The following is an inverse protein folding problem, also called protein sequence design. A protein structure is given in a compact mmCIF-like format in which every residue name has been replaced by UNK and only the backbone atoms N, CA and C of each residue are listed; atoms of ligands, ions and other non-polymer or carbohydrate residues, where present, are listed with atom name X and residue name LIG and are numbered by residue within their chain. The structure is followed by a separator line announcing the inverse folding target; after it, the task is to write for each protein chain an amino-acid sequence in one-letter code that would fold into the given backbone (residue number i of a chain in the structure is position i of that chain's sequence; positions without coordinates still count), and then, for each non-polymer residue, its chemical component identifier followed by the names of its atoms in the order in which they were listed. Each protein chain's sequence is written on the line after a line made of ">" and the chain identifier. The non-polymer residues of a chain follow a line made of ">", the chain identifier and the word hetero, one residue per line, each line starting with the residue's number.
data_IF_863889093111
#
_entry.id   IF_863889093111
#
_cell.length_a   1.000
_cell.length_b   1.000
_cell.length_c   1.000
_cell.angle_alpha   90.00
_cell.angle_beta   90.00
_cell.angle_gamma   90.00
#
_symmetry.space_group_name_H-M   'P 1'
#
loop_
_entity.id
_entity.type
_entity.pdbx_description
1 polymer ?
#
# COMPACT_ATOMS: atom_id res chain seq x y z
N UNK A 1 -65.57 0.61 22.96
CA UNK A 1 -65.29 1.51 22.17
C UNK A 1 -63.80 1.23 21.27
N UNK A 2 -63.62 0.41 20.37
CA UNK A 2 -62.20 0.50 20.16
C UNK A 2 -61.37 1.10 19.41
N UNK A 3 -60.16 1.70 20.22
CA UNK A 3 -59.42 2.93 19.68
C UNK A 3 -58.48 1.74 18.88
N UNK A 4 -58.22 2.20 17.22
CA UNK A 4 -57.36 1.54 16.60
C UNK A 4 -55.90 2.05 16.39
N UNK A 5 -55.26 1.17 16.76
CA UNK A 5 -53.81 1.28 16.52
C UNK A 5 -53.42 2.24 14.81
N UNK A 6 -52.61 3.32 15.84
CA UNK A 6 -52.32 4.64 14.96
C UNK A 6 -50.88 3.72 14.33
N UNK A 7 -50.58 3.64 12.66
CA UNK A 7 -49.22 3.34 12.46
C UNK A 7 -48.76 4.60 12.07
N UNK A 8 -47.79 5.48 12.53
CA UNK A 8 -47.14 6.36 12.28
C UNK A 8 -46.00 5.43 11.35
N UNK A 9 -45.95 5.68 9.89
CA UNK A 9 -45.10 5.57 9.22
C UNK A 9 -43.77 6.42 9.03
N UNK A 10 -42.79 6.71 9.89
CA UNK A 10 -41.71 8.28 9.76
C UNK A 10 -41.13 7.66 8.22
N UNK A 11 -41.23 8.06 7.12
CA UNK A 11 -40.24 7.89 6.02
C UNK A 11 -39.27 8.61 6.50
N UNK A 12 -38.21 8.81 7.00
CA UNK A 12 -36.69 9.05 6.61
C UNK A 12 -35.95 9.00 5.51
N UNK A 13 -36.76 10.10 4.62
CA UNK A 13 -35.61 10.45 3.07
C UNK A 13 -34.67 11.17 3.79
N UNK A 14 -33.35 10.11 4.16
CA UNK A 14 -31.74 10.46 4.31
C UNK A 14 -32.15 11.20 3.40
N UNK A 15 -31.93 12.42 3.05
CA UNK A 15 -31.44 13.29 1.95
C UNK A 15 -30.05 13.21 2.21
N UNK A 16 -29.05 12.56 1.74
CA UNK A 16 -27.74 12.05 1.13
C UNK A 16 -27.12 13.86 0.64
N UNK A 17 -26.63 14.54 1.22
CA UNK A 17 -25.83 15.33 1.14
C UNK A 17 -24.58 15.04 0.26
N UNK A 18 -24.85 14.19 -0.93
CA UNK A 18 -24.40 14.57 -1.88
C UNK A 18 -23.94 15.69 -2.60
N UNK A 19 -22.40 15.93 -2.50
CA UNK A 19 -22.32 17.12 -3.35
C UNK A 19 -21.89 18.54 -3.14
N UNK A 20 -20.64 18.66 -3.01
CA UNK A 20 -19.95 19.44 -4.17
C UNK A 20 -18.49 18.28 -4.47
N UNK A 21 -18.47 17.17 -4.54
CA UNK A 21 -17.56 16.51 -5.28
C UNK A 21 -17.59 15.75 -6.35
N UNK A 22 -18.80 15.98 -7.71
CA UNK A 22 -19.09 15.13 -8.49
C UNK A 22 -18.34 16.16 -10.01
N UNK A 23 -18.24 17.90 -9.40
CA UNK A 23 -17.62 18.36 -10.67
C UNK A 23 -15.91 17.44 -10.76
N UNK A 24 -15.79 16.32 -10.61
CA UNK A 24 -14.62 15.99 -11.22
C UNK A 24 -14.57 14.57 -11.23
N UNK A 25 -15.42 14.00 -11.39
CA UNK A 25 -15.51 12.28 -12.04
C UNK A 25 -14.85 11.77 -13.23
N UNK A 26 -15.18 12.99 -14.38
CA UNK A 26 -15.07 12.96 -15.38
C UNK A 26 -13.19 13.13 -15.49
N UNK A 27 -13.06 13.85 -14.42
CA UNK A 27 -11.48 14.38 -14.22
C UNK A 27 -10.49 12.99 -13.84
N UNK A 28 -11.06 12.39 -12.97
CA UNK A 28 -10.19 10.58 -12.43
C UNK A 28 -11.03 9.73 -13.25
N UNK A 29 -11.87 10.00 -14.20
CA UNK A 29 -11.63 9.57 -15.21
C UNK A 29 -10.90 9.31 -16.68
N UNK A 30 -10.55 10.73 -16.79
CA UNK A 30 -9.79 11.22 -17.75
C UNK A 30 -8.08 10.89 -17.32
N UNK A 31 -7.80 10.94 -16.32
CA UNK A 31 -6.63 10.40 -15.34
C UNK A 31 -6.48 8.93 -15.39
N UNK A 32 -7.57 7.74 -16.01
CA UNK A 32 -7.53 6.64 -16.18
C UNK A 32 -7.47 5.98 -17.25
N UNK A 33 -7.38 7.52 -18.17
CA UNK A 33 -6.38 7.02 -19.59
C UNK A 33 -5.44 6.90 -19.30
N UNK A 34 -5.11 5.54 -20.25
CA UNK A 34 -3.58 5.15 -20.32
C UNK A 34 -3.07 6.28 -19.63
N UNK A 35 -1.77 6.08 -18.57
CA UNK A 35 -1.04 7.11 -18.21
C UNK A 35 0.18 6.72 -18.95
N UNK A 36 0.30 7.21 -19.95
CA UNK A 36 1.28 7.56 -20.57
C UNK A 36 2.45 8.47 -20.39
N UNK A 37 3.54 8.47 -20.49
CA UNK A 37 4.82 9.25 -20.19
C UNK A 37 5.13 8.78 -18.63
N UNK A 38 4.92 7.55 -17.84
CA UNK A 38 5.64 7.86 -16.49
C UNK A 38 6.75 7.59 -16.74
N UNK A 39 7.09 7.35 -15.79
CA UNK A 39 9.26 7.34 -15.32
C UNK A 39 9.16 6.02 -14.61
N UNK A 40 9.98 5.64 -15.30
CA UNK A 40 10.52 4.18 -14.21
C UNK A 40 11.79 4.84 -13.61
N UNK A 41 12.13 4.41 -12.33
CA UNK A 41 13.32 4.40 -11.76
C UNK A 41 14.12 3.28 -11.19
N UNK A 42 15.58 3.16 -11.40
CA UNK A 42 15.95 2.12 -10.78
C UNK A 42 17.04 2.68 -9.97
N UNK A 43 16.75 2.65 -8.89
CA UNK A 43 18.05 3.01 -7.75
C UNK A 43 18.45 1.66 -7.43
N UNK A 44 19.72 1.68 -7.78
CA UNK A 44 20.57 -0.21 -7.36
C UNK A 44 21.70 0.49 -6.70
N UNK A 45 21.95 -0.17 -5.63
CA UNK A 45 23.05 -0.82 -4.71
C UNK A 45 23.67 -0.69 -5.62
N UNK A 46 25.47 0.22 -5.99
CA UNK A 46 26.68 0.11 -7.14
C UNK A 46 27.69 -0.41 -6.17
N UNK A 47 27.43 -1.31 -5.67
CA UNK A 47 28.48 -2.21 -5.12
C UNK A 47 29.26 -3.36 -5.76
N UNK A 48 30.45 -3.65 -5.43
CA UNK A 48 30.49 -5.16 -5.58
C UNK A 48 30.00 -6.08 -5.26
N UNK A 49 29.23 -5.93 -3.78
CA UNK A 49 28.54 -6.86 -3.26
C UNK A 49 27.49 -7.23 -4.20
N UNK A 50 26.78 -6.21 -4.65
CA UNK A 50 25.66 -6.03 -5.15
C UNK A 50 25.54 -6.57 -6.85
N UNK A 51 27.04 -7.01 -7.59
CA UNK A 51 27.55 -6.70 -8.40
C UNK A 51 26.58 -8.00 -9.61
N UNK A 52 26.48 -9.09 -8.81
CA UNK A 52 25.43 -10.33 -9.37
C UNK A 52 23.86 -9.60 -9.87
N UNK A 53 23.51 -8.98 -8.86
CA UNK A 53 22.28 -8.70 -8.54
C UNK A 53 22.35 -7.59 -9.79
N UNK A 54 23.28 -6.66 -10.08
CA UNK A 54 23.12 -5.55 -10.98
C UNK A 54 23.10 -5.42 -12.45
N UNK A 55 23.49 -6.95 -12.54
CA UNK A 55 23.50 -7.74 -14.75
C UNK A 55 22.45 -8.44 -14.35
N UNK A 56 21.52 -8.88 -13.44
CA UNK A 56 20.43 -9.39 -13.62
C UNK A 56 18.90 -8.40 -13.78
N UNK A 57 19.12 -7.12 -12.98
CA UNK A 57 18.21 -5.98 -13.06
C UNK A 57 18.38 -5.92 -14.77
N UNK A 58 19.51 -5.67 -15.44
CA UNK A 58 19.92 -5.61 -16.60
C UNK A 58 18.83 -6.57 -17.62
N UNK A 59 19.04 -7.68 -17.55
CA UNK A 59 18.27 -8.90 -18.21
C UNK A 59 17.42 -8.80 -18.05
N UNK A 60 16.04 -8.88 -16.44
CA UNK A 60 15.02 -8.53 -16.35
C UNK A 60 14.47 -7.49 -17.23
N UNK A 61 14.87 -6.48 -17.54
CA UNK A 61 14.52 -5.34 -17.97
C UNK A 61 14.44 -5.64 -19.79
N UNK A 62 15.43 -6.42 -20.27
CA UNK A 62 15.61 -6.62 -21.01
C UNK A 62 14.48 -7.98 -21.98
N UNK A 63 14.48 -8.92 -20.93
CA UNK A 63 12.77 -9.74 -20.84
C UNK A 63 11.65 -8.85 -21.21
N UNK A 64 11.42 -8.08 -19.66
CA UNK A 64 10.09 -7.11 -19.44
C UNK A 64 9.53 -7.10 -21.12
N UNK A 65 10.73 -6.04 -21.85
CA UNK A 65 10.39 -5.27 -23.19
C UNK A 65 9.35 -5.65 -23.89
N UNK A 66 9.23 -7.36 -24.11
CA UNK A 66 8.04 -7.69 -25.09
C UNK A 66 6.54 -7.43 -24.42
N UNK A 67 6.48 -7.54 -23.46
CA UNK A 67 5.49 -7.99 -22.44
C UNK A 67 4.61 -6.59 -21.91
N UNK A 68 5.45 -5.33 -22.16
CA UNK A 68 5.05 -4.05 -21.70
C UNK A 68 5.09 -2.45 -22.84
N UNK A 69 3.82 -2.09 -23.13
CA UNK A 69 3.96 -1.43 -23.98
C UNK A 69 4.79 0.33 -24.16
N UNK A 70 5.38 0.08 -25.37
CA UNK A 70 7.03 0.74 -24.65
C UNK A 70 6.41 2.55 -24.27
N UNK A 71 5.14 2.92 -24.92
CA UNK A 71 4.51 4.27 -24.82
C UNK A 71 3.77 4.52 -23.33
N UNK A 72 4.21 3.45 -21.84
CA UNK A 72 3.70 3.29 -21.21
C UNK A 72 4.65 4.71 -19.96
N UNK A 73 5.95 4.28 -20.64
CA UNK A 73 7.30 4.71 -19.84
C UNK A 73 7.72 6.25 -20.92
N UNK A 74 7.62 7.02 -20.60
CA UNK A 74 8.55 8.28 -21.12
C UNK A 74 9.86 7.97 -21.08
N UNK A 75 10.34 8.08 -19.84
CA UNK A 75 11.79 7.79 -19.82
C UNK A 75 12.53 6.72 -18.40
N UNK A 76 13.01 6.50 -18.58
CA UNK A 76 13.80 5.29 -17.68
C UNK A 76 14.90 6.22 -17.22
N UNK A 77 15.22 5.90 -16.07
CA UNK A 77 16.39 6.59 -15.05
C UNK A 77 17.10 5.73 -13.83
N UNK A 78 18.27 5.39 -14.10
CA UNK A 78 19.27 4.42 -13.51
C UNK A 78 20.19 5.64 -12.24
N UNK A 79 19.61 5.27 -11.14
CA UNK A 79 20.55 5.76 -10.05
C UNK A 79 21.64 4.88 -9.04
N UNK A 80 22.71 5.21 -9.24
CA UNK A 80 23.44 3.98 -8.51
C UNK A 80 24.22 4.72 -7.54
N UNK A 81 24.19 3.74 -6.01
CA UNK A 81 24.87 4.53 -5.20
C UNK A 81 25.25 3.79 -4.06
N UNK A 82 25.90 4.22 -3.39
CA UNK A 82 26.69 3.69 -2.37
C UNK A 82 26.54 3.70 -1.02
N UNK A 83 27.66 3.58 0.43
CA UNK A 83 27.39 3.80 1.46
C UNK A 83 28.13 5.81 1.62
N UNK A 84 28.59 6.05 -0.28
CA UNK A 84 28.67 7.60 0.33
C UNK A 84 27.46 8.43 -0.54
N UNK A 85 26.42 7.55 -0.64
CA UNK A 85 25.33 8.60 -1.98
C UNK A 85 25.23 8.07 -2.64
N UNK A 86 24.57 8.87 -3.88
CA UNK A 86 24.54 9.22 -4.91
C UNK A 86 25.54 9.05 -5.97
N UNK A 87 26.31 7.66 -6.93
CA UNK A 87 27.59 7.95 -7.71
C UNK A 87 27.17 8.23 -8.97
N UNK A 88 25.90 8.10 -9.32
CA UNK A 88 25.31 9.05 -10.73
C UNK A 88 23.63 8.31 -11.19
N UNK A 89 23.59 9.13 -11.61
CA UNK A 89 22.00 8.86 -12.43
C UNK A 89 22.46 9.48 -13.82
N UNK A 90 21.24 9.13 -14.50
CA UNK A 90 21.55 8.89 -15.54
C UNK A 90 20.23 8.89 -15.80
N UNK A 91 19.53 9.41 -17.51
CA UNK A 91 18.05 9.24 -17.85
C UNK A 91 18.16 8.43 -19.29
N UNK A 92 17.26 7.51 -20.27
CA UNK A 92 17.48 6.70 -21.45
C UNK A 92 16.19 7.08 -21.60
N UNK A 93 15.84 6.82 -22.74
CA UNK A 93 14.64 6.91 -24.14
C UNK A 93 13.84 5.73 -23.95
N UNK A 94 14.89 4.52 -23.52
CA UNK A 94 13.51 3.35 -24.04
C UNK A 94 14.65 2.27 -22.98
N UNK A 95 13.98 1.12 -22.86
CA UNK A 95 14.91 -0.11 -21.78
C UNK A 95 15.85 -0.55 -22.89
N UNK A 96 15.81 -1.00 -24.02
CA UNK A 96 16.95 -1.59 -24.71
C UNK A 96 18.83 0.10 -24.12
N UNK A 97 18.01 1.66 -24.24
CA UNK A 97 19.40 2.22 -24.08
C UNK A 97 19.46 2.09 -22.18
N UNK A 98 18.58 1.79 -21.53
CA UNK A 98 18.56 1.48 -20.34
C UNK A 98 19.57 0.62 -19.94
N UNK A 99 19.43 -0.45 -20.49
CA UNK A 99 20.09 -2.04 -20.63
C UNK A 99 21.71 -1.65 -20.76
N UNK A 100 21.57 -1.03 -21.76
CA UNK A 100 23.40 -0.56 -22.72
C UNK A 100 24.03 -0.16 -21.70
N UNK A 101 23.23 1.22 -20.80
CA UNK A 101 23.42 1.87 -19.99
C UNK A 101 23.71 0.85 -18.61
N UNK A 102 23.05 0.07 -18.41
CA UNK A 102 23.27 -1.00 -17.03
C UNK A 102 24.79 -1.59 -17.18
N UNK A 103 24.49 -2.28 -18.29
CA UNK A 103 25.89 -3.39 -18.64
C UNK A 103 27.37 -2.55 -18.81
N UNK A 104 26.80 -1.01 -18.77
CA UNK A 104 28.17 -0.31 -19.33
C UNK A 104 28.38 -0.01 -17.90
N UNK A 105 27.59 0.16 -16.68
CA UNK A 105 28.22 0.72 -15.37
C UNK A 105 29.02 -0.32 -14.16
N UNK A 106 28.85 -1.18 -14.97
CA UNK A 106 28.92 -2.44 -14.06
C UNK A 106 30.76 -2.30 -13.72
N UNK A 107 31.30 -1.92 -14.90
CA UNK A 107 32.74 -1.14 -14.30
C UNK A 107 33.07 -0.28 -13.19
N UNK A 108 31.60 0.52 -13.00
CA UNK A 108 31.92 1.62 -11.64
C UNK A 108 31.72 1.24 -10.57
N UNK A 109 31.12 -0.13 -10.00
CA UNK A 109 30.93 -0.74 -9.08
C UNK A 109 32.22 -0.71 -7.98
N UNK A 110 31.42 0.19 -6.77
CA UNK A 110 32.36 0.36 -5.93
C UNK A 110 32.51 -0.75 -5.09
N UNK A 111 34.26 -1.12 -3.89
CA UNK A 111 34.28 -1.71 -3.21
C UNK A 111 34.11 -1.29 -1.83
N UNK A 112 32.62 -0.60 -1.92
CA UNK A 112 32.10 -0.10 -0.87
C UNK A 112 31.46 -1.99 -0.45
N UNK A 113 32.10 -2.38 1.02
CA UNK A 113 31.33 -3.45 1.57
C UNK A 113 30.48 -2.55 3.51
N UNK A 114 29.70 -2.68 2.91
CA UNK A 114 28.65 -1.85 4.16
C UNK A 114 27.24 -2.36 3.80
N UNK A 115 26.45 -2.54 5.23
CA UNK A 115 24.94 -2.36 4.98
C UNK A 115 24.13 -1.43 5.83
N UNK A 116 25.10 -0.67 6.00
CA UNK A 116 24.93 0.83 6.68
C UNK A 116 24.52 1.77 4.95
N UNK A 117 23.51 1.88 4.08
CA UNK A 117 23.41 2.80 3.22
C UNK A 117 22.60 3.84 3.23
N UNK A 118 22.65 5.11 2.47
CA UNK A 118 21.88 5.94 2.84
C UNK A 118 20.73 6.00 1.63
N UNK A 119 20.04 4.87 2.01
CA UNK A 119 18.43 4.59 1.23
C UNK A 119 18.07 5.61 0.52
N UNK A 120 17.10 6.46 1.93
CA UNK A 120 16.08 7.30 1.65
C UNK A 120 16.45 8.44 1.06
N UNK A 121 17.35 9.10 1.80
CA UNK A 121 18.34 10.24 1.15
C UNK A 121 18.67 9.91 -0.34
N UNK A 122 19.18 9.01 -0.67
CA UNK A 122 19.67 8.86 -2.18
C UNK A 122 18.13 8.39 -3.06
N UNK A 123 17.07 8.38 -2.58
CA UNK A 123 15.79 7.69 -3.02
C UNK A 123 15.44 9.51 -3.33
N UNK A 124 15.57 10.35 -2.66
CA UNK A 124 15.39 11.94 -2.67
C UNK A 124 15.56 12.72 -3.33
N UNK A 125 16.97 12.41 -3.02
CA UNK A 125 17.99 13.54 -4.17
C UNK A 125 17.72 12.84 -6.04
N UNK A 126 17.73 11.68 -5.88
CA UNK A 126 16.89 11.20 -7.21
C UNK A 126 16.06 11.88 -7.35
N UNK A 127 15.18 11.58 -7.15
CA UNK A 127 13.80 12.37 -7.27
C UNK A 127 13.42 13.43 -7.58
N UNK A 128 14.29 14.05 -6.85
CA UNK A 128 14.35 15.78 -7.04
C UNK A 128 15.05 16.21 -8.17
N UNK A 129 15.90 15.08 -8.84
CA UNK A 129 16.37 15.39 -10.31
C UNK A 129 16.10 15.72 -11.31
N UNK A 130 14.72 15.05 -11.26
CA UNK A 130 14.13 14.82 -12.29
C UNK A 130 12.99 15.13 -12.18
N UNK A 131 11.72 15.99 -13.46
CA UNK A 131 10.72 15.84 -13.79
C UNK A 131 10.08 14.64 -13.94
N UNK A 132 8.99 14.15 -13.34
CA UNK A 132 8.07 12.98 -13.90
C UNK A 132 7.16 12.79 -13.42
N UNK A 133 5.81 12.56 -14.15
CA UNK A 133 5.04 12.11 -14.22
C UNK A 133 4.05 11.43 -12.38
N UNK A 134 3.23 11.99 -11.44
CA UNK A 134 2.66 11.18 -10.89
C UNK A 134 2.47 9.37 -11.16
N UNK A 135 2.63 8.64 -10.14
CA UNK A 135 2.19 7.40 -9.96
C UNK A 135 3.39 6.69 -11.01
N UNK A 136 4.44 7.79 -11.21
CA UNK A 136 5.80 6.81 -11.52
C UNK A 136 6.02 5.42 -10.77
N UNK A 137 6.67 4.48 -11.21
CA UNK A 137 7.33 3.16 -10.64
C UNK A 137 8.66 3.61 -10.20
N UNK A 138 9.02 3.17 -8.91
CA UNK A 138 10.68 3.81 -8.28
C UNK A 138 10.98 2.02 -8.10
N UNK A 139 11.74 1.18 -8.31
CA UNK A 139 12.27 0.32 -7.71
C UNK A 139 13.52 0.62 -6.95
N UNK A 140 13.84 0.06 -5.78
CA UNK A 140 14.69 0.27 -4.84
C UNK A 140 15.47 -0.90 -4.17
N UNK A 141 16.40 -1.57 -4.90
CA UNK A 141 17.42 -2.47 -5.47
C UNK A 141 18.53 -2.52 -4.73
N UNK A 142 18.55 -3.38 -3.52
CA UNK A 142 20.04 -2.97 -2.48
C UNK A 142 20.11 -4.49 -1.50
N UNK A 143 21.19 -5.00 -1.32
CA UNK A 143 21.45 -6.13 -0.40
C UNK A 143 21.28 -5.83 1.37
N UNK A 144 21.23 -4.56 1.34
CA UNK A 144 21.20 -3.99 2.66
C UNK A 144 19.16 -2.98 3.23
N UNK A 145 19.03 -3.73 4.71
CA UNK A 145 17.92 -3.06 5.15
C UNK A 145 18.17 -1.66 5.33
N UNK A 146 17.40 -0.85 5.67
CA UNK A 146 17.34 0.71 5.97
C UNK A 146 17.91 0.44 7.13
N UNK A 147 18.54 1.67 7.09
CA UNK A 147 19.96 1.70 8.50
C UNK A 147 18.84 2.72 9.53
N UNK A 148 19.36 2.92 11.03
CA UNK A 148 19.52 4.02 11.73
C UNK A 148 19.31 5.14 11.12
N UNK A 149 20.22 5.33 10.72
CA UNK A 149 20.07 7.18 10.00
C UNK A 149 18.73 7.39 9.38
N UNK A 150 18.28 6.45 8.21
CA UNK A 150 17.42 6.05 7.09
C UNK A 150 16.03 6.66 8.46
N UNK A 151 15.47 5.62 9.24
CA UNK A 151 14.82 5.52 9.98
C UNK A 151 14.54 6.79 10.91
N UNK A 152 15.51 7.57 10.80
CA UNK A 152 15.48 9.05 11.13
C UNK A 152 14.90 9.80 10.00
N UNK A 153 15.09 9.63 9.07
CA UNK A 153 14.98 10.39 7.73
C UNK A 153 13.41 9.60 7.22
N UNK A 154 12.73 8.74 7.83
CA UNK A 154 12.10 8.48 7.58
C UNK A 154 10.21 9.03 7.32
N UNK A 155 10.59 9.94 8.10
CA UNK A 155 9.40 10.93 8.05
C UNK A 155 9.29 11.62 7.04
N UNK A 156 10.19 12.16 6.70
CA UNK A 156 10.87 13.23 5.24
C UNK A 156 10.76 12.76 3.98
N UNK A 157 10.79 11.25 3.99
CA UNK A 157 10.86 10.37 3.04
C UNK A 157 9.56 9.73 2.54
N UNK A 158 8.89 9.52 3.63
CA UNK A 158 7.38 9.36 3.67
C UNK A 158 6.47 10.51 2.95
N UNK A 159 6.54 11.84 3.69
CA UNK A 159 6.60 12.51 2.87
C UNK A 159 6.34 13.20 1.51
N UNK A 160 7.75 12.53 1.15
CA UNK A 160 8.35 12.99 -0.33
C UNK A 160 7.79 12.44 -1.03
N UNK A 161 7.73 10.76 -1.05
CA UNK A 161 7.07 9.69 -1.68
C UNK A 161 5.39 9.99 -1.85
N UNK A 162 4.76 10.59 -0.74
CA UNK A 162 3.40 10.62 -0.78
C UNK A 162 3.11 12.35 -2.05
N UNK A 163 3.85 13.28 -1.74
CA UNK A 163 4.10 14.27 -2.87
C UNK A 163 4.35 13.82 -4.07
N UNK A 164 5.18 12.71 -3.86
CA UNK A 164 5.26 12.35 -5.74
C UNK A 164 4.28 11.34 -5.91
N UNK A 165 3.57 11.05 -5.50
CA UNK A 165 2.81 9.70 -5.75
C UNK A 165 3.44 8.82 -6.53
N UNK A 166 4.86 8.24 -6.17
CA UNK A 166 5.28 7.23 -6.95
C UNK A 166 4.76 5.88 -6.37
N UNK A 167 4.81 4.86 -6.81
CA UNK A 167 4.86 3.39 -6.44
C UNK A 167 6.22 3.20 -6.39
N UNK A 168 6.67 2.79 -4.67
CA UNK A 168 8.06 2.15 -4.35
C UNK A 168 7.76 0.76 -4.24
N UNK A 169 9.07 -0.01 -5.32
CA UNK A 169 8.95 -1.33 -4.85
C UNK A 169 10.46 -1.78 -4.69
N UNK A 170 10.28 -1.72 -3.23
CA UNK A 170 11.58 -2.04 -2.66
C UNK A 170 11.68 -3.91 -2.30
N UNK A 171 12.93 -3.98 -2.88
CA UNK A 171 13.64 -5.14 -3.78
C UNK A 171 14.84 -5.55 -3.29
N UNK A 172 14.43 -5.89 -2.01
CA UNK A 172 15.77 -6.82 -0.82
C UNK A 172 16.70 -7.92 -1.85
N UNK A 173 18.03 -7.72 -2.20
CA UNK A 173 18.55 -9.16 -2.61
C UNK A 173 18.92 -9.63 -1.22
N UNK A 174 19.26 -11.03 -0.73
CA UNK A 174 19.68 -11.82 0.29
C UNK A 174 21.02 -12.09 -0.27
N UNK A 175 22.01 -11.31 1.22
CA UNK A 175 23.28 -11.48 1.07
C UNK A 175 23.76 -11.77 2.29
N UNK A 176 25.29 -12.62 2.40
CA UNK A 176 26.23 -13.05 3.38
C UNK A 176 26.88 -12.13 4.15
N UNK A 177 27.18 -10.71 3.42
CA UNK A 177 27.51 -9.30 4.06
C UNK A 177 26.58 -8.51 4.83
N UNK A 178 25.13 -9.13 4.51
CA UNK A 178 23.93 -7.84 5.48
C UNK A 178 23.22 -8.92 5.49
N UNK A 179 23.37 -9.13 7.47
CA UNK A 179 22.38 -10.17 7.79
C UNK A 179 21.14 -9.40 8.29
N UNK A 180 20.03 -8.94 7.18
CA UNK A 180 18.99 -8.83 6.73
C UNK A 180 17.64 -9.61 6.97
N UNK A 181 17.22 -9.65 8.40
CA UNK A 181 15.72 -10.43 8.02
C UNK A 181 14.34 -9.62 8.09
N UNK A 182 13.80 -10.25 8.01
CA UNK A 182 11.95 -9.83 7.90
C UNK A 182 11.87 -9.33 8.80
N UNK A 183 12.31 -9.90 10.39
CA UNK A 183 12.04 -9.06 11.19
C UNK A 183 12.83 -7.95 11.79
N UNK A 184 13.74 -7.26 11.42
CA UNK A 184 14.65 -6.73 11.30
C UNK A 184 13.59 -5.80 11.31
N UNK A 185 14.36 -4.73 12.03
CA UNK A 185 13.39 -2.82 12.10
C UNK A 185 13.26 -2.19 11.31
N UNK A 186 14.85 -2.10 10.66
CA UNK A 186 15.37 -1.68 9.57
C UNK A 186 14.42 -1.72 7.91
N UNK A 187 14.68 -3.54 7.79
CA UNK A 187 13.72 -4.11 6.93
C UNK A 187 11.94 -3.64 6.99
N UNK A 188 11.54 -3.80 7.97
CA UNK A 188 10.05 -4.13 8.42
C UNK A 188 9.69 -2.31 8.08
N UNK A 189 10.58 -1.50 7.88
CA UNK A 189 10.05 -0.02 8.16
C UNK A 189 10.46 0.19 7.17
N UNK A 190 11.10 0.02 6.37
CA UNK A 190 11.27 0.27 4.39
C UNK A 190 10.29 -0.67 3.40
N UNK A 191 9.85 -1.71 4.03
CA UNK A 191 8.73 -2.76 3.64
C UNK A 191 7.06 -1.83 3.50
N UNK A 192 7.18 -0.90 4.80
CA UNK A 192 5.79 -0.45 5.08
C UNK A 192 5.85 0.52 4.59
N UNK A 193 6.49 1.03 3.99
CA UNK A 193 6.80 2.28 3.59
C UNK A 193 6.44 2.21 1.79
N UNK A 194 7.26 0.91 1.69
CA UNK A 194 6.71 0.54 -0.09
C UNK A 194 5.38 0.36 0.15
N UNK A 195 4.90 -0.57 0.49
CA UNK A 195 3.41 -0.54 1.20
C UNK A 195 2.55 0.61 0.93
N UNK A 196 2.42 1.54 1.63
CA UNK A 196 2.07 2.35 2.00
C UNK A 196 1.67 3.83 0.05
N UNK A 197 2.97 3.38 -0.26
CA UNK A 197 2.84 4.11 -1.41
C UNK A 197 2.49 3.20 -2.70
N UNK A 198 1.18 2.48 -2.21
CA UNK A 198 0.91 0.88 -3.54
C UNK A 198 1.62 0.62 -4.26
N UNK A 199 2.93 0.68 -3.73
CA UNK A 199 3.70 -0.52 -4.16
C UNK A 199 4.55 -1.64 -3.42
N UNK A 200 5.03 -2.64 -3.41
CA UNK A 200 5.79 -3.78 -2.83
C UNK A 200 6.68 -3.27 -2.47
N UNK A 201 6.86 -4.59 -1.19
CA UNK A 201 8.36 -5.36 -0.86
C UNK A 201 8.42 -6.68 -1.17
N UNK A 202 9.96 -6.88 -1.57
CA UNK A 202 9.84 -8.33 -1.75
C UNK A 202 11.62 -8.91 -1.22
N UNK A 203 11.52 -9.84 -0.85
CA UNK A 203 13.29 -10.26 -0.46
C UNK A 203 13.21 -11.11 -1.42
N UNK A 204 14.72 -11.66 -2.00
CA UNK A 204 14.61 -12.38 -3.30
C UNK A 204 16.30 -12.82 -2.69
N UNK A 205 16.26 -14.33 -3.27
CA UNK A 205 17.69 -15.03 -3.04
C UNK A 205 18.11 -14.35 -4.29
N UNK A 206 19.63 -14.32 -4.10
CA UNK A 206 20.77 -13.53 -5.15
C UNK A 206 20.82 -14.45 -6.09
N UNK A 207 20.53 -13.48 -7.58
CA UNK A 207 20.31 -14.36 -8.20
C UNK A 207 18.57 -14.33 -9.38
N UNK A 208 17.75 -13.82 -8.56
CA UNK A 208 16.50 -14.05 -8.90
C UNK A 208 15.75 -13.16 -9.81
N UNK A 209 15.41 -13.64 -10.82
CA UNK A 209 14.45 -12.70 -11.62
C UNK A 209 13.06 -12.36 -11.75
N UNK A 210 12.77 -10.84 -11.20
CA UNK A 210 12.06 -10.20 -10.51
C UNK A 210 11.43 -8.97 -11.37
N UNK A 211 11.92 -8.76 -12.01
CA UNK A 211 11.62 -7.51 -12.95
C UNK A 211 10.88 -7.85 -13.92
N UNK A 212 11.22 -8.90 -14.48
CA UNK A 212 10.71 -9.14 -15.98
C UNK A 212 8.88 -9.90 -15.47
N UNK A 213 9.35 -10.58 -14.80
CA UNK A 213 7.83 -10.73 -13.88
C UNK A 213 6.92 -10.05 -13.49
N UNK A 214 7.77 -8.67 -12.66
CA UNK A 214 6.57 -7.86 -11.76
C UNK A 214 6.30 -6.25 -12.65
N UNK A 215 7.08 -6.16 -13.54
CA UNK A 215 6.78 -4.48 -14.38
C UNK A 215 5.63 -5.00 -15.02
N UNK A 216 5.26 -5.92 -15.50
CA UNK A 216 3.99 -6.16 -17.00
C UNK A 216 3.28 -6.21 -15.68
N UNK A 217 2.90 -6.92 -15.00
CA UNK A 217 1.87 -6.70 -14.35
C UNK A 217 1.42 -5.33 -13.38
N UNK A 218 2.19 -4.92 -12.95
CA UNK A 218 2.07 -3.21 -13.07
C UNK A 218 1.21 -2.20 -14.00
N UNK A 219 1.79 -3.13 -15.43
CA UNK A 219 0.78 -2.37 -15.98
C UNK A 219 -0.86 -2.33 -16.31
N UNK A 220 -1.88 -1.27 -16.70
CA UNK A 220 -2.72 -1.30 -16.54
C UNK A 220 -3.73 -2.06 -15.52
N UNK A 221 -2.73 -2.31 -14.57
CA UNK A 221 -3.12 -2.29 -13.07
C UNK A 221 -3.58 -1.76 -12.12
N UNK A 222 -5.14 -1.87 -11.08
CA UNK A 222 -4.64 -0.87 -10.09
C UNK A 222 -4.67 -2.13 -9.02
N UNK A 223 -4.41 -1.03 -7.66
CA UNK A 223 -4.35 -2.09 -6.42
C UNK A 223 -5.68 -2.09 -5.89
N UNK A 224 -5.74 -3.03 -5.27
CA UNK A 224 -7.31 -3.66 -4.72
C UNK A 224 -7.35 -3.85 -2.90
N UNK A 225 -6.45 -4.68 -2.92
CA UNK A 225 -6.10 -5.37 -1.88
C UNK A 225 -4.35 -4.87 -1.08
N UNK A 226 -4.08 -4.37 0.07
CA UNK A 226 -3.06 -5.08 0.48
C UNK A 226 -3.36 -5.74 2.28
N UNK A 227 -3.02 -7.24 1.85
CA UNK A 227 -3.10 -7.74 2.71
C UNK A 227 -2.01 -7.80 4.11
N UNK A 228 -1.14 -7.21 3.59
CA UNK A 228 0.13 -7.23 4.72
C UNK A 228 -0.19 -6.18 6.58
N UNK A 229 -0.14 -7.54 7.17
CA UNK A 229 -0.90 -6.80 8.80
C UNK A 229 0.73 -5.90 8.82
N UNK A 230 1.01 -4.61 9.85
CA UNK A 230 1.92 -4.38 9.78
C UNK A 230 2.68 -5.02 10.53
N UNK A 231 2.81 -5.90 11.04
CA UNK A 231 3.85 -7.25 12.05
C UNK A 231 4.21 -7.92 10.83
N UNK A 232 4.21 -8.21 9.12
CA UNK A 232 4.98 -8.71 8.17
C UNK A 232 4.76 -10.01 8.72
N UNK A 233 3.52 -10.64 9.66
CA UNK A 233 2.92 -11.81 9.93
C UNK A 233 1.89 -12.07 9.49
N UNK A 234 2.05 -13.31 8.58
CA UNK A 234 0.49 -14.29 8.27
C UNK A 234 -0.04 -15.32 8.85
N UNK A 235 -0.57 -15.16 9.85
CA UNK A 235 -1.62 -16.33 10.38
C UNK A 235 -2.67 -16.64 9.14
N UNK A 236 -2.95 -17.83 8.84
CA UNK A 236 -4.10 -18.41 8.42
C UNK A 236 -5.17 -16.67 8.12
N UNK A 237 -5.06 -16.65 6.96
CA UNK A 237 -6.19 -15.18 6.81
C UNK A 237 -6.80 -15.12 5.59
N UNK A 238 -8.04 -14.78 5.54
CA UNK A 238 -9.28 -14.72 4.44
C UNK A 238 -9.38 -13.39 3.90
N UNK A 239 -9.34 -13.30 2.51
CA UNK A 239 -9.86 -11.90 2.17
C UNK A 239 -10.68 -11.76 0.92
N UNK A 240 -11.69 -11.01 0.86
CA UNK A 240 -12.74 -10.76 0.10
C UNK A 240 -12.36 -9.50 -0.95
N UNK A 241 -12.06 -10.56 -2.04
CA UNK A 241 -12.21 -8.96 -3.30
C UNK A 241 -13.21 -8.95 -4.05
N UNK A 242 -13.79 -7.93 -3.99
CA UNK A 242 -14.74 -7.54 -5.21
C UNK A 242 -13.38 -7.60 -6.43
N UNK A 243 -14.26 -7.76 -7.58
CA UNK A 243 -13.97 -7.97 -9.07
C UNK A 243 -14.98 -7.76 -9.50
N UNK A 244 -14.65 -6.25 -10.27
CA UNK A 244 -15.37 -6.29 -11.54
C UNK A 244 -15.59 -7.00 -13.31
N UNK A 245 -16.79 -6.60 -13.50
CA UNK A 245 -16.87 -7.34 -14.69
C UNK A 245 -15.84 -6.74 -16.24
N UNK A 246 -15.10 -5.84 -15.91
CA UNK A 246 -13.79 -5.31 -16.79
C UNK A 246 -12.10 -6.19 -16.72
N UNK A 247 -12.13 -7.18 -15.33
CA UNK A 247 -11.26 -7.10 -14.34
C UNK A 247 -11.06 -8.56 -15.50
N UNK A 248 -9.75 -9.23 -16.27
CA UNK A 248 -9.46 -10.30 -17.06
C UNK A 248 -8.21 -10.79 -16.27
N UNK A 249 -7.47 -10.78 -15.29
CA UNK A 249 -6.67 -10.74 -14.69
C UNK A 249 -6.58 -10.39 -13.33
N UNK A 250 -5.95 -10.82 -12.08
CA UNK A 250 -5.69 -10.54 -10.81
C UNK A 250 -4.87 -11.17 -10.37
N UNK A 251 -3.62 -10.26 -10.30
CA UNK A 251 -2.01 -10.93 -9.88
C UNK A 251 -2.01 -10.88 -8.25
N UNK A 252 -1.66 -11.66 -7.57
CA UNK A 252 -1.35 -11.91 -6.13
C UNK A 252 -0.08 -12.00 -6.12
N UNK A 253 0.87 -10.98 -5.30
CA UNK A 253 1.96 -10.88 -4.66
C UNK A 253 2.50 -11.30 -3.51
N UNK A 254 2.90 -12.33 -3.30
CA UNK A 254 3.29 -13.60 -1.88
C UNK A 254 4.57 -13.21 -1.79
N UNK A 255 5.15 -12.07 -0.35
CA UNK A 255 6.53 -12.81 0.24
C UNK A 255 5.80 -13.77 1.00
N UNK A 256 6.07 -15.33 1.11
CA UNK A 256 5.86 -16.29 1.98
C UNK A 256 6.54 -17.63 1.62
N UNK A 257 6.87 -18.32 2.98
CA UNK A 257 7.59 -19.20 2.70
C UNK A 257 7.12 -20.47 2.57
N UNK A 258 5.78 -20.86 1.90
CA UNK A 258 5.16 -22.42 2.17
C UNK A 258 4.24 -23.06 1.19
N UNK A 259 2.82 -21.99 0.87
CA UNK A 259 1.91 -22.61 0.79
C UNK A 259 1.24 -21.57 -0.59
N UNK A 260 0.58 -22.12 -1.57
CA UNK A 260 -0.14 -21.39 -2.84
C UNK A 260 -1.40 -21.09 -1.60
N UNK A 261 -1.55 -19.82 -2.58
CA UNK A 261 -3.03 -18.90 -1.86
C UNK A 261 -4.55 -20.09 -2.35
N UNK A 262 -5.19 -20.28 -1.64
CA UNK A 262 -6.38 -20.98 -1.99
C UNK A 262 -7.53 -19.90 -2.48
N UNK A 263 -7.66 -19.72 -3.90
CA UNK A 263 -8.72 -18.76 -4.55
C UNK A 263 -9.98 -19.54 -5.09
N UNK A 264 -10.98 -19.14 -3.96
CA UNK A 264 -12.73 -19.12 -4.39
C UNK A 264 -13.22 -18.01 -5.11
N UNK A 265 -13.85 -18.56 -6.58
CA UNK A 265 -14.92 -17.43 -6.99
C UNK A 265 -16.24 -17.36 -6.43
N UNK A 266 -16.72 -16.66 -6.71
CA UNK A 266 -18.20 -16.86 -6.36
C UNK A 266 -19.29 -17.68 -7.19
N UNK A 267 -18.92 -19.24 -7.82
CA UNK A 267 -19.63 -20.18 -7.89
C UNK A 267 -18.27 -21.38 -7.70
N UNK A 268 -17.32 -21.37 -7.93
CA UNK A 268 -16.22 -22.23 -7.99
C UNK A 268 -14.86 -22.06 -7.51
N UNK A 269 -13.99 -23.31 -6.90
CA UNK A 269 -12.46 -23.00 -7.00
C UNK A 269 -12.12 -22.22 -8.18
N UNK A 270 -11.24 -21.47 -7.99
CA UNK A 270 -9.98 -20.81 -9.33
C UNK A 270 -9.00 -21.41 -9.21
N UNK A 271 -8.70 -21.84 -10.52
CA UNK A 271 -7.14 -22.15 -11.00
C UNK A 271 -6.64 -20.84 -11.11
N UNK A 272 -4.99 -20.78 -10.66
CA UNK A 272 -4.46 -19.77 -10.79
C UNK A 272 -2.84 -20.15 -11.05
N UNK A 273 -2.19 -19.70 -11.77
CA UNK A 273 -0.56 -19.86 -12.11
C UNK A 273 0.38 -19.53 -11.55
N UNK A 274 1.34 -19.78 -11.11
CA UNK A 274 3.07 -18.77 -10.67
C UNK A 274 3.58 -17.96 -12.11
N UNK A 275 3.53 -17.15 -12.20
CA UNK A 275 4.44 -16.39 -13.03
C UNK A 275 6.04 -16.41 -12.49
N UNK A 276 5.95 -16.27 -11.32
CA UNK A 276 6.79 -16.16 -10.44
C UNK A 276 7.53 -17.05 -9.24
N UNK A 277 8.08 -18.19 -8.84
CA UNK A 277 8.80 -18.65 -8.05
C UNK A 277 9.97 -18.70 -7.39
N UNK A 278 10.31 -17.63 -6.73
CA UNK A 278 11.51 -17.12 -6.19
C UNK A 278 11.95 -16.94 -4.99
N UNK A 279 11.60 -18.14 -4.28
CA UNK A 279 12.38 -18.67 -3.08
C UNK A 279 11.09 -18.07 -1.95
N UNK A 280 11.33 -17.33 -1.11
CA UNK A 280 10.55 -16.32 -0.75
C UNK A 280 9.31 -15.60 -1.47
N UNK A 281 9.37 -15.51 -2.58
CA UNK A 281 7.86 -14.03 -3.59
C UNK A 281 7.72 -15.07 -4.46
N UNK A 282 6.10 -14.92 -4.33
CA UNK A 282 5.67 -15.52 -5.30
C UNK A 282 5.02 -14.68 -6.23
N UNK A 283 4.34 -14.61 -7.51
CA UNK A 283 3.54 -14.36 -8.43
C UNK A 283 2.36 -14.94 -8.84
N UNK A 284 1.61 -14.80 -8.36
CA UNK A 284 0.48 -15.60 -9.36
C UNK A 284 -0.49 -14.58 -9.83
N UNK A 285 -0.88 -15.38 -11.09
CA UNK A 285 -2.40 -14.76 -11.09
C UNK A 285 -3.84 -15.84 -11.07
N UNK A 286 -4.75 -15.35 -11.85
CA UNK A 286 -5.89 -16.38 -12.20
C UNK A 286 -6.88 -14.90 -12.82
N UNK A 287 -7.61 -15.75 -13.85
CA UNK A 287 -8.59 -14.83 -14.84
C UNK A 287 -9.86 -15.37 -13.94
N UNK A 288 -10.90 -13.82 -13.76
CA UNK A 288 -11.75 -14.26 -12.87
C UNK A 288 -13.52 -14.97 -13.90
N UNK A 289 -13.01 -16.04 -14.27
CA UNK A 289 -13.69 -16.87 -15.13
C UNK A 289 -15.27 -17.16 -14.85
N UNK A 290 -15.41 -17.37 -13.67
CA UNK A 290 -16.95 -16.74 -12.78
C UNK A 290 -17.73 -15.74 -13.19
N UNK A 291 -17.21 -14.32 -13.66
CA UNK A 291 -17.79 -13.53 -13.45
C UNK A 291 -17.45 -12.08 -12.74
N UNK A 292 -17.82 -11.01 -12.38
CA UNK A 292 -17.60 -10.18 -11.42
C UNK A 292 -18.85 -10.81 -10.27
N UNK A 293 -17.70 -10.58 -9.22
CA UNK A 293 -18.46 -11.06 -7.89
C UNK A 293 -17.57 -10.50 -6.57
N UNK A 294 -17.82 -11.54 -5.61
CA UNK A 294 -17.00 -11.67 -4.27
C UNK A 294 -15.78 -12.73 -4.18
N UNK A 295 -15.03 -12.48 -4.40
CA UNK A 295 -13.71 -13.64 -4.63
C UNK A 295 -13.18 -13.71 -3.02
N UNK A 296 -12.63 -15.03 -2.83
CA UNK A 296 -12.22 -14.96 -1.77
C UNK A 296 -11.05 -15.62 -1.91
N UNK A 297 -10.09 -14.85 -0.97
CA UNK A 297 -8.57 -15.64 -1.21
C UNK A 297 -7.57 -16.16 0.47
N UNK A 298 -7.84 -17.02 0.37
CA UNK A 298 -7.05 -17.81 1.50
C UNK A 298 -5.10 -18.09 1.62
N UNK A 299 -4.60 -17.15 2.32
CA UNK A 299 -3.69 -17.33 2.52
C UNK A 299 -2.91 -18.39 3.71
N UNK A 300 -2.86 -19.59 3.49
CA UNK A 300 -2.42 -20.56 4.27
C UNK A 300 -0.91 -20.29 4.72
N UNK A 301 -0.53 -19.33 5.16
CA UNK A 301 1.40 -19.52 5.72
C UNK A 301 1.04 -19.10 6.83
N UNK A 302 1.96 -19.95 7.86
CA UNK A 302 2.19 -19.24 9.19
C UNK A 302 3.56 -18.40 9.19
N UNK A 303 4.01 -17.38 8.95
CA UNK A 303 5.49 -16.61 8.81
C UNK A 303 5.09 -15.58 8.61
N UNK A 304 6.43 -14.72 7.90
CA UNK A 304 6.71 -13.19 7.76
C UNK A 304 5.73 -13.39 6.17
N UNK A 305 4.63 -12.40 6.37
CA UNK A 305 4.53 -12.02 4.90
C UNK A 305 3.82 -10.78 4.49
N UNK A 306 4.02 -10.65 3.09
CA UNK A 306 3.59 -9.25 2.36
C UNK A 306 2.52 -10.21 1.14
N UNK A 307 1.42 -9.87 1.55
CA UNK A 307 0.37 -9.98 -0.17
C UNK A 307 -0.49 -8.51 -0.65
N UNK A 308 -0.15 -8.55 -1.73
CA UNK A 308 -0.65 -7.15 -2.88
C UNK A 308 -1.44 -7.97 -3.21
N UNK A 309 -2.83 -7.38 -3.56
CA UNK A 309 -3.45 -7.70 -4.62
C UNK A 309 -3.49 -6.85 -5.53
N UNK A 310 -3.66 -6.97 -7.19
CA UNK A 310 -3.58 -5.92 -8.08
C UNK A 310 -5.12 -6.60 -9.08
N UNK A 311 -6.15 -5.86 -9.49
CA UNK A 311 -6.62 -6.35 -10.73
C UNK A 311 -6.14 -5.15 -12.06
N UNK A 312 -5.72 -6.10 -13.52
CA UNK A 312 -5.56 -5.98 -14.44
C UNK A 312 -6.78 -5.50 -14.86
N UNK A 313 -6.70 -4.58 -16.06
CA UNK A 313 -8.36 -4.34 -16.57
C UNK A 313 -7.92 -4.11 -18.22
N UNK A 314 -8.43 -5.12 -19.13
CA UNK A 314 -9.22 -5.27 -20.69
C UNK A 314 -9.18 -4.11 -21.04
N UNK A 315 -9.87 -3.13 -20.83
CA UNK A 315 -10.16 -1.72 -21.33
C UNK A 315 -9.90 -0.78 -20.36
N UNK A 316 -10.01 0.73 -21.19
CA UNK A 316 -9.91 2.08 -20.37
C UNK A 316 -11.55 2.28 -19.69
N UNK A 317 -10.99 1.82 -18.22
CA UNK A 317 -12.23 2.06 -17.65
C UNK A 317 -12.33 3.64 -16.94
N UNK A 318 -13.67 4.33 -17.62
CA UNK A 318 -14.26 5.23 -16.59
C UNK A 318 -15.02 4.55 -15.36
N UNK A 319 -13.83 5.29 -14.47
CA UNK A 319 -14.54 5.44 -12.87
C UNK A 319 -14.66 4.18 -11.78
N UNK A 320 -13.57 4.48 -11.02
CA UNK A 320 -13.40 4.61 -9.27
C UNK A 320 -14.11 3.32 -8.30
N UNK A 321 -13.14 3.28 -7.56
CA UNK A 321 -12.87 2.51 -6.34
C UNK A 321 -13.96 3.22 -5.57
N UNK A 322 -14.55 2.07 -4.74
CA UNK A 322 -14.88 2.25 -2.92
C UNK A 322 -14.91 0.83 -2.45
N UNK A 323 -13.78 0.89 -1.65
CA UNK A 323 -13.48 -0.24 -0.54
C UNK A 323 -14.33 0.21 0.68
N UNK A 324 -15.51 -0.42 1.01
CA UNK A 324 -16.32 -0.44 2.21
C UNK A 324 -15.58 -1.31 2.76
N UNK A 325 -15.25 -0.93 4.05
CA UNK A 325 -14.33 -2.48 5.20
C UNK A 325 -15.87 -2.56 6.31
N UNK A 326 -16.58 -3.67 6.04
CA UNK A 326 -17.72 -3.58 6.47
C UNK A 326 -17.24 -4.64 7.79
N UNK A 327 -16.84 -4.02 9.08
CA UNK A 327 -16.40 -4.77 9.87
C UNK A 327 -17.84 -5.87 10.32
N UNK A 328 -17.81 -7.30 10.62
CA UNK A 328 -19.19 -8.06 11.36
C UNK A 328 -19.54 -7.50 12.63
N UNK A 329 -20.98 -6.92 12.41
CA UNK A 329 -21.53 -6.19 13.66
C UNK A 329 -22.24 -7.40 14.26
N UNK A 330 -21.28 -7.93 15.20
CA UNK A 330 -22.12 -9.61 16.60
C UNK A 330 -22.77 -8.41 16.80
N UNK A 331 -24.45 -8.92 16.65
CA UNK A 331 -25.34 -8.44 17.27
C UNK A 331 -25.06 -9.37 18.58
N UNK A 332 -25.57 -9.04 19.47
CA UNK A 332 -25.70 -8.87 21.02
C UNK A 332 -27.24 -9.67 21.57
N UNK A 333 -27.58 -10.57 21.61
CA UNK A 333 -28.86 -11.40 22.17
C UNK A 333 -29.48 -9.99 23.11
N UNK A 334 -31.18 -10.08 23.21
CA UNK A 334 -31.67 -9.14 23.57
C UNK A 334 -31.99 -9.84 25.31
N UNK A 335 -31.73 -9.20 26.31
CA UNK A 335 -31.99 -10.09 27.17
C UNK A 335 -33.53 -9.18 27.91
N UNK A 336 -34.05 -9.79 27.92
CA UNK A 336 -35.66 -8.64 28.29
C UNK A 336 -35.42 -8.73 30.03
N UNK A 337 -35.75 -7.29 29.95
CA UNK A 337 -36.23 -7.21 31.08
C UNK A 337 -37.01 -5.43 31.41
N UNK A 338 -38.39 -5.52 31.88
CA UNK A 338 -38.86 -4.76 32.98
C UNK A 338 -39.20 -3.19 32.80
N UNK A 339 -40.44 -2.77 32.38
CA UNK A 339 -40.44 -1.44 32.02
C UNK A 339 -40.93 -0.43 33.67
N UNK A 340 -40.06 0.56 33.86
CA UNK A 340 -40.71 1.72 35.06
C UNK A 340 -40.90 2.96 34.55
N UNK A 341 -42.18 3.18 34.38
CA UNK A 341 -42.00 4.82 33.78
C UNK A 341 -41.86 5.62 34.64
N UNK A 342 -41.23 6.68 34.34
CA UNK A 342 -41.35 8.21 35.08
C UNK A 342 -41.59 8.89 33.59
N UNK A 343 -42.23 10.05 33.64
CA UNK A 343 -42.05 11.36 33.12
C UNK A 343 -41.46 12.59 33.40
N UNK A 344 -40.81 12.87 32.60
CA UNK A 344 -39.90 14.16 32.48
C UNK A 344 -39.98 14.98 31.55
N UNK A 345 -39.98 16.27 30.70
CA UNK A 345 -40.25 17.08 29.72
C UNK A 345 -39.55 16.84 28.65
N UNK A 346 -39.99 17.24 27.66
CA UNK A 346 -39.24 17.41 25.84
C UNK A 346 -38.27 17.89 25.85
N UNK A 347 -36.77 18.00 26.21
CA UNK A 347 -35.87 18.72 25.84
C UNK A 347 -35.17 18.02 24.70
N UNK A 348 -35.39 18.44 23.33
CA UNK A 348 -34.83 17.59 22.27
C UNK A 348 -33.09 17.77 22.29
N UNK A 349 -32.67 16.92 22.33
CA UNK A 349 -30.95 16.76 22.19
C UNK A 349 -30.77 16.69 20.49
N UNK A 350 -29.22 17.65 20.43
CA UNK A 350 -28.99 18.11 19.22
C UNK A 350 -28.48 16.63 19.36
N UNK A 351 -28.92 16.41 17.99
CA UNK A 351 -27.93 15.21 17.44
C UNK A 351 -26.71 15.42 16.84
N UNK A 352 -25.83 14.65 17.75
CA UNK A 352 -24.24 14.59 18.15
C UNK A 352 -23.89 13.25 17.29
N UNK A 353 -23.19 13.32 16.05
CA UNK A 353 -22.58 11.92 15.34
C UNK A 353 -21.42 11.85 16.17
N UNK A 354 -20.92 11.20 16.85
CA UNK A 354 -19.76 10.23 18.03
C UNK A 354 -19.20 9.92 16.33
N UNK A 355 -18.14 10.31 15.84
CA UNK A 355 -17.32 9.14 14.96
C UNK A 355 -15.79 9.07 16.27
N UNK A 356 -15.62 7.84 16.62
CA UNK A 356 -14.28 7.06 17.12
C UNK A 356 -13.14 6.11 15.87
N UNK A 357 -12.31 7.42 16.34
CA UNK A 357 -11.30 6.57 15.60
C UNK A 357 -10.34 5.97 16.57
N UNK A 358 -9.62 4.77 16.39
CA UNK A 358 -9.20 3.75 17.34
C UNK A 358 -7.80 3.69 16.28
N UNK A 359 -6.44 4.77 17.53
CA UNK A 359 -5.08 4.53 17.10
C UNK A 359 -4.56 3.28 17.67
N UNK A 360 -3.35 2.65 17.03
CA UNK A 360 -2.40 2.12 18.11
C UNK A 360 -1.15 2.82 17.48
N UNK A 361 -0.59 3.44 19.40
CA UNK A 361 0.60 4.41 19.21
C UNK A 361 1.64 4.40 19.83
N UNK A 362 2.09 2.81 19.38
CA UNK A 362 3.45 2.78 20.66
C UNK A 362 4.55 3.19 20.04
N UNK A 363 4.51 4.40 19.23
CA UNK A 363 5.66 5.22 18.80
C UNK A 363 5.40 6.65 19.53
N UNK A 364 6.57 7.02 20.49
CA UNK A 364 6.79 8.25 21.36
C UNK A 364 6.21 10.08 21.13
N UNK A 365 5.99 10.24 22.23
CA UNK A 365 4.81 11.43 22.58
C UNK A 365 4.81 12.51 21.36
N UNK A 366 6.44 13.13 20.87
CA UNK A 366 6.46 13.47 19.99
C UNK A 366 5.67 13.77 18.51
N UNK A 367 5.49 12.32 17.94
CA UNK A 367 4.31 11.62 17.09
C UNK A 367 3.11 12.30 17.17
N UNK A 368 2.31 12.40 18.23
CA UNK A 368 1.45 11.91 18.81
C UNK A 368 1.13 13.67 18.45
N UNK A 369 1.96 14.65 19.26
CA UNK A 369 1.47 16.29 18.84
C UNK A 369 1.55 16.74 17.34
N UNK A 370 2.67 16.10 16.28
CA UNK A 370 2.41 16.04 14.96
C UNK A 370 1.38 16.17 14.48
N UNK A 371 0.76 14.80 14.67
CA UNK A 371 -0.27 13.95 14.13
C UNK A 371 -1.64 15.06 14.87
N UNK A 372 -1.69 15.36 16.00
CA UNK A 372 -2.90 16.06 16.40
C UNK A 372 -3.16 17.32 16.06
N UNK A 373 -1.85 18.03 15.65
CA UNK A 373 -1.55 19.47 14.83
C UNK A 373 -2.48 19.14 13.48
N UNK A 374 -1.92 18.13 12.54
CA UNK A 374 -2.23 18.29 11.45
C UNK A 374 -3.87 17.68 11.15
N UNK A 375 -3.88 16.91 12.14
CA UNK A 375 -5.56 16.72 11.87
C UNK A 375 -6.87 17.71 12.62
N UNK A 376 -5.89 18.78 13.18
CA UNK A 376 -6.91 19.91 13.61
C UNK A 376 -6.49 21.20 12.50
N UNK A 377 -5.51 21.41 11.88
CA UNK A 377 -5.49 21.93 10.98
C UNK A 377 -6.25 21.29 10.27
N UNK A 378 -6.66 19.92 9.34
CA UNK A 378 -6.96 19.47 8.27
C UNK A 378 -8.93 19.80 8.33
N UNK A 379 -8.92 19.55 9.84
CA UNK A 379 -10.67 19.91 10.01
C UNK A 379 -10.82 21.23 10.43
N UNK A 380 -10.16 21.96 11.11
CA UNK A 380 -10.38 23.56 10.87
C UNK A 380 -10.94 23.95 9.29
N UNK A 381 -10.43 23.69 8.46
CA UNK A 381 -10.92 23.95 7.20
C UNK A 381 -12.09 23.52 6.83
N UNK A 382 -12.84 22.28 6.89
CA UNK A 382 -13.93 21.51 7.27
C UNK A 382 -14.55 22.41 7.92
N UNK A 383 -15.84 23.32 7.23
CA UNK A 383 -16.92 24.02 8.25
C UNK A 383 -17.68 23.01 8.71
N UNK A 384 -17.50 21.74 9.66
CA UNK A 384 -18.31 21.21 10.47
C UNK A 384 -19.04 21.52 11.70
N UNK A 385 -19.99 21.64 12.06
CA UNK A 385 -20.60 22.06 13.19
C UNK A 385 -20.97 20.85 13.82
N UNK A 386 -19.95 20.57 14.94
CA UNK A 386 -20.31 18.74 15.77
C UNK A 386 -19.13 18.74 16.71
N UNK A 387 -18.97 17.76 17.37
CA UNK A 387 -18.50 17.29 18.01
C UNK A 387 -17.23 16.85 17.76
N UNK A 388 -16.10 16.14 18.02
CA UNK A 388 -15.49 15.29 17.86
C UNK A 388 -14.44 14.82 18.74
N UNK A 389 -15.02 13.49 18.78
CA UNK A 389 -14.23 12.86 19.93
C UNK A 389 -13.29 11.95 19.97
N UNK A 390 -12.06 11.92 19.88
CA UNK A 390 -11.18 11.11 20.36
C UNK A 390 -10.48 10.53 21.15
N UNK A 391 -10.61 9.22 21.51
CA UNK A 391 -10.24 8.41 22.15
C UNK A 391 -8.56 7.63 21.97
N UNK A 392 -8.01 7.66 23.14
CA UNK A 392 -6.62 7.43 22.78
C UNK A 392 -6.24 5.88 23.29
N UNK A 393 -6.47 4.86 23.03
CA UNK A 393 -6.33 3.46 24.13
C UNK A 393 -4.66 3.28 23.95
N UNK A 394 -3.85 3.08 24.67
CA UNK A 394 -1.99 2.82 24.67
C UNK A 394 -2.60 1.21 25.47
N UNK A 395 -1.69 0.36 24.61
CA UNK A 395 -1.39 -0.89 25.67
C UNK A 395 0.27 -0.83 26.10
N UNK A 396 0.04 -0.82 27.48
CA UNK A 396 1.32 -0.82 28.45
C UNK A 396 1.26 -2.08 28.85
N UNK A 397 2.74 -2.55 28.52
CA UNK A 397 2.79 -4.04 28.77
C UNK A 397 2.73 -4.29 30.34
N UNK A 398 1.66 -5.01 30.97
CA UNK A 398 1.55 -5.75 32.23
C UNK A 398 1.02 -4.64 33.10
N UNK A 399 -0.43 -5.17 33.62
CA UNK A 399 -1.30 -4.57 34.40
C UNK A 399 -2.39 -4.04 34.38
N UNK A 400 -3.19 -4.06 33.74
CA UNK A 400 -4.80 -2.92 33.24
C UNK A 400 -5.28 -1.88 34.32
N UNK A 401 -5.24 -0.85 33.75
CA UNK A 401 -6.55 0.17 34.39
C UNK A 401 -6.43 1.01 32.23
N UNK A 402 -7.62 1.03 31.71
CA UNK A 402 -7.79 1.73 30.55
C UNK A 402 -8.42 2.91 31.76
N UNK A 403 -7.93 4.25 31.52
CA UNK A 403 -7.97 5.58 31.56
C UNK A 403 -8.62 6.37 30.45
N UNK A 404 -10.00 6.37 30.62
CA UNK A 404 -10.11 6.97 29.15
C UNK A 404 -9.68 8.62 29.50
N UNK A 405 -8.92 9.06 28.75
CA UNK A 405 -8.75 11.15 28.65
C UNK A 405 -10.01 11.48 27.40
N UNK A 406 -10.66 12.39 27.42
CA UNK A 406 -12.00 12.91 26.98
C UNK A 406 -11.03 14.63 26.68
N UNK A 407 -10.80 14.32 25.54
CA UNK A 407 -10.46 15.75 25.01
C UNK A 407 -11.64 16.73 24.80
N UNK A 408 -12.06 17.68 25.37
CA UNK A 408 -13.02 18.02 24.74
C UNK A 408 -12.55 19.75 24.06
N UNK A 409 -13.14 19.95 22.81
CA UNK A 409 -13.01 21.21 22.24
C UNK A 409 -14.51 21.57 21.32
N UNK A 410 -15.02 22.79 22.01
CA UNK A 410 -15.94 23.36 20.95
C UNK A 410 -15.44 24.39 20.15
N UNK A 411 -15.65 23.58 19.05
CA UNK A 411 -15.26 24.56 17.77
C UNK A 411 -16.63 25.81 17.26
N UNK A 412 -16.82 27.32 17.36
CA UNK A 412 -17.58 28.30 16.30
C UNK A 412 -17.89 28.39 15.18
#
# INVERSE_FOLDING_TARGET
>A
MQLRNLTVVIWVTTVAVLLPFVTTVNGAVDALKRDTDKTLFLFIEATTQNAHNFGIVADDLEYSESDIDPSWFSQFVVVGFDSTGVLFANATPTIDKTVDLLRSLVSRLTSSTGCDLPLFEVVIHGLSSFTFNPQSVVYLITTAGSSASDQLYGPTFFKALLGWQVQLQYVLYESTACNNTLDSQGVRFAANLAVVTGGNFVELPSGAWYINAHLPTLQDSTFIADITHGSFSCIETTYYAAIEENVDRVFLYTLTAANDPDVQGPKSYIFYDALLDAGHALIFYFEPIDGPGIYTITINDVGACSVQIRAHINQSLTALSTTVNALPITSPEPKSSTILSTSTPLIYPDVYADITFMLDMSILQTQKNAFENFFINTLSHLNLNGRISMGIAGVCDGYGFANDFTLLHDIH
#
